data_IF_872029105964
#
_entry.id   IF_872029105964
#
_cell.length_a   1.000
_cell.length_b   1.000
_cell.length_c   1.000
_cell.angle_alpha   90.00
_cell.angle_beta   90.00
_cell.angle_gamma   90.00
#
_symmetry.space_group_name_H-M   'P 1'
#
loop_
_entity.id
_entity.type
_entity.pdbx_description
1 polymer ?
#
# COMPACT_ATOMS: atom_id res chain seq x y z
N UNK A 1 10.71 30.47 27.46
CA UNK A 1 9.29 30.84 27.17
C UNK A 1 8.94 30.53 25.37
N UNK A 2 7.89 30.62 25.10
CA UNK A 2 7.11 30.59 24.17
C UNK A 2 7.53 31.21 23.19
N UNK A 3 7.69 31.11 21.63
CA UNK A 3 8.52 32.50 20.98
C UNK A 3 6.45 32.58 20.38
N UNK A 4 6.69 34.50 20.49
CA UNK A 4 4.77 34.72 19.64
C UNK A 4 4.43 34.01 18.24
N UNK A 5 3.54 33.58 18.23
CA UNK A 5 3.25 33.39 16.81
C UNK A 5 3.36 34.31 15.44
N UNK A 6 3.80 34.11 14.61
CA UNK A 6 4.22 34.84 13.48
C UNK A 6 3.07 34.03 12.37
N UNK A 7 3.09 34.85 11.32
CA UNK A 7 2.75 34.16 10.32
C UNK A 7 3.86 33.60 8.87
N UNK A 8 3.59 32.37 8.31
CA UNK A 8 4.87 31.74 8.10
C UNK A 8 5.54 32.65 6.81
N UNK A 9 4.98 33.00 5.72
CA UNK A 9 5.44 34.36 4.82
C UNK A 9 6.73 34.81 5.42
N UNK A 10 7.16 35.26 6.64
CA UNK A 10 8.38 36.17 7.11
C UNK A 10 9.16 35.34 7.63
N UNK A 11 9.22 33.76 7.30
CA UNK A 11 10.32 32.83 7.50
C UNK A 11 10.42 32.00 6.07
N UNK A 12 10.30 32.34 4.98
CA UNK A 12 10.59 32.26 3.50
C UNK A 12 10.36 33.10 2.45
N UNK A 13 10.79 33.61 0.91
CA UNK A 13 10.13 34.16 0.19
C UNK A 13 9.84 32.65 -1.06
N UNK A 14 8.47 33.05 -1.41
CA UNK A 14 8.49 32.68 -2.90
C UNK A 14 9.11 32.94 -4.50
N UNK A 15 9.54 31.48 -4.50
CA UNK A 15 10.75 31.85 -6.01
C UNK A 15 9.59 31.33 -6.67
N UNK A 16 9.31 32.20 -8.20
CA UNK A 16 9.21 31.95 -8.92
C UNK A 16 10.33 32.08 -10.85
N UNK A 17 11.56 32.01 -10.31
CA UNK A 17 12.51 31.60 -11.42
C UNK A 17 12.50 30.62 -12.55
N UNK A 18 11.88 30.84 -13.46
CA UNK A 18 11.58 29.87 -14.81
C UNK A 18 13.50 29.58 -15.33
N UNK A 19 13.27 28.17 -15.98
CA UNK A 19 14.36 27.48 -16.54
C UNK A 19 14.87 28.39 -17.51
N UNK A 20 13.96 28.81 -18.50
CA UNK A 20 14.56 29.28 -19.59
C UNK A 20 15.42 28.57 -20.45
N UNK A 21 16.44 28.66 -20.56
CA UNK A 21 17.46 27.61 -21.47
C UNK A 21 18.35 26.57 -20.75
N UNK A 22 17.91 27.40 -19.30
CA UNK A 22 18.73 25.88 -18.37
C UNK A 22 17.90 24.90 -17.94
N UNK A 23 18.68 23.25 -18.28
CA UNK A 23 17.93 22.47 -18.10
C UNK A 23 18.89 21.37 -16.73
N UNK A 24 18.61 21.86 -15.52
CA UNK A 24 19.21 20.77 -14.81
C UNK A 24 18.30 20.12 -14.53
N UNK A 25 18.31 18.63 -14.07
CA UNK A 25 17.93 17.51 -13.69
C UNK A 25 16.06 17.71 -13.09
N UNK A 26 15.18 17.08 -13.97
CA UNK A 26 13.60 17.27 -13.07
C UNK A 26 13.43 16.52 -12.11
N UNK A 27 12.69 17.45 -11.09
CA UNK A 27 12.69 16.93 -10.27
C UNK A 27 10.90 16.47 -9.54
N UNK A 28 11.13 15.29 -8.49
CA UNK A 28 9.44 15.17 -8.53
C UNK A 28 9.76 15.12 -7.03
N UNK A 29 8.13 15.51 -5.79
CA UNK A 29 7.89 16.09 -4.84
C UNK A 29 7.06 14.28 -4.67
N UNK A 30 7.86 13.87 -3.60
CA UNK A 30 7.18 12.22 -3.32
C UNK A 30 6.72 12.67 -2.28
N UNK A 31 5.52 11.94 -1.62
CA UNK A 31 4.75 12.00 -0.21
C UNK A 31 6.09 11.14 0.66
N UNK A 32 6.69 10.28 0.55
CA UNK A 32 7.21 9.61 0.97
C UNK A 32 8.98 9.79 1.16
N UNK A 33 9.19 10.23 -0.26
CA UNK A 33 10.68 10.29 -0.52
C UNK A 33 11.23 12.00 -0.28
N UNK A 34 10.32 12.93 -0.09
CA UNK A 34 10.04 14.52 -0.61
C UNK A 34 10.61 14.36 -1.44
N UNK A 35 11.70 15.46 -1.69
CA UNK A 35 11.86 15.74 -3.19
C UNK A 35 13.59 15.21 -3.45
N UNK A 36 13.30 14.50 -4.61
CA UNK A 36 13.98 13.56 -5.15
C UNK A 36 14.27 13.63 -6.85
N UNK A 37 14.99 13.33 -7.57
CA UNK A 37 14.88 13.18 -9.10
C UNK A 37 14.05 12.52 -9.34
N UNK A 38 13.00 12.69 -10.39
CA UNK A 38 12.39 11.97 -10.74
C UNK A 38 12.66 10.64 -11.85
N UNK A 39 13.82 10.36 -12.24
CA UNK A 39 14.48 9.31 -12.44
C UNK A 39 14.31 8.45 -11.28
N UNK A 40 14.63 8.62 -10.13
CA UNK A 40 14.40 7.88 -9.32
C UNK A 40 12.96 6.95 -8.59
N UNK A 41 12.08 7.65 -9.45
CA UNK A 41 10.44 6.80 -9.51
C UNK A 41 10.07 6.70 -10.44
N UNK A 42 10.08 6.96 -11.07
CA UNK A 42 9.66 6.51 -12.83
C UNK A 42 10.65 6.64 -14.08
N UNK A 43 10.80 5.58 -15.22
CA UNK A 43 11.59 5.47 -16.23
C UNK A 43 10.78 6.20 -17.37
N UNK A 44 9.43 6.47 -17.09
CA UNK A 44 8.90 7.85 -17.99
C UNK A 44 9.49 9.20 -18.31
N UNK A 45 9.69 9.12 -19.37
CA UNK A 45 9.81 10.31 -19.91
C UNK A 45 8.71 11.60 -19.49
N UNK A 46 9.31 12.54 -19.04
CA UNK A 46 8.29 13.89 -19.14
C UNK A 46 7.38 14.11 -20.22
N UNK A 47 5.98 14.50 -19.46
CA UNK A 47 5.23 14.80 -20.37
C UNK A 47 5.22 15.81 -21.17
N UNK A 48 5.65 16.70 -20.75
CA UNK A 48 5.86 18.43 -21.43
C UNK A 48 7.44 18.18 -22.14
N UNK A 49 7.13 18.47 -23.69
CA UNK A 49 8.42 18.46 -24.15
C UNK A 49 9.64 19.60 -24.42
N UNK A 50 8.83 21.08 -23.55
CA UNK A 50 9.59 21.73 -23.68
C UNK A 50 9.68 22.41 -21.75
N UNK A 51 10.01 22.01 -21.40
CA UNK A 51 10.89 22.73 -19.16
C UNK A 51 11.18 24.13 -19.33
N UNK A 52 11.08 25.05 -20.75
CA UNK A 52 11.53 26.31 -20.59
C UNK A 52 10.62 27.04 -19.65
N UNK A 53 9.59 26.64 -19.28
CA UNK A 53 8.68 27.59 -18.01
C UNK A 53 8.48 26.37 -16.39
N UNK A 54 9.33 25.10 -16.47
CA UNK A 54 9.69 24.88 -15.32
C UNK A 54 10.25 25.96 -14.09
N UNK A 55 10.13 25.63 -12.52
CA UNK A 55 10.62 26.60 -12.23
C UNK A 55 12.38 25.65 -11.37
N UNK A 56 13.22 26.65 -11.48
CA UNK A 56 14.46 26.44 -10.96
C UNK A 56 14.18 26.12 -9.24
N UNK A 57 14.52 24.92 -8.83
CA UNK A 57 14.54 25.11 -7.37
C UNK A 57 16.24 24.79 -7.22
N UNK A 58 16.85 25.72 -6.31
CA UNK A 58 18.18 25.33 -5.48
C UNK A 58 18.40 24.21 -4.46
N UNK A 59 19.26 23.79 -3.85
CA UNK A 59 19.57 23.02 -2.85
C UNK A 59 19.51 24.50 -1.76
N UNK A 60 18.58 23.80 -0.47
CA UNK A 60 17.59 23.83 0.39
C UNK A 60 16.48 24.62 0.46
N UNK A 61 15.85 24.54 -0.84
CA UNK A 61 14.88 25.34 -1.10
C UNK A 61 13.75 24.05 -0.78
N UNK A 62 12.83 25.06 -0.13
CA UNK A 62 11.82 23.49 0.15
C UNK A 62 10.30 23.65 -1.21
N UNK A 63 10.37 22.77 -1.89
CA UNK A 63 9.40 22.49 -2.86
C UNK A 63 7.61 21.62 -2.29
N UNK A 64 6.59 22.10 -2.77
CA UNK A 64 5.66 21.86 -2.65
C UNK A 64 4.69 21.38 -3.39
N UNK A 65 4.08 20.58 -3.38
CA UNK A 65 3.33 20.12 -4.29
C UNK A 65 1.94 20.46 -4.07
N UNK A 66 1.24 21.68 -4.78
CA UNK A 66 -0.35 22.61 -3.98
C UNK A 66 -1.02 21.55 -4.00
N UNK A 67 -1.31 20.49 -5.10
CA UNK A 67 -2.45 19.55 -4.87
C UNK A 67 -2.23 18.42 -3.99
N UNK A 68 -0.80 18.19 -3.78
CA UNK A 68 -1.01 16.96 -2.75
C UNK A 68 -0.16 16.98 -1.10
N UNK A 69 0.06 18.28 -1.05
CA UNK A 69 0.37 19.08 -0.27
C UNK A 69 -0.14 18.74 1.50
N UNK A 70 -1.51 18.39 1.54
CA UNK A 70 -2.11 18.04 2.68
C UNK A 70 -1.84 16.43 2.97
N UNK A 71 -1.38 15.51 1.42
CA UNK A 71 -0.86 14.21 1.72
C UNK A 71 0.84 14.48 2.27
N UNK A 72 1.17 15.31 2.46
CA UNK A 72 2.94 15.70 3.00
C UNK A 72 4.01 15.26 1.63
N UNK A 73 3.10 16.02 0.18
CA UNK A 73 3.74 15.77 -0.62
C UNK A 73 4.99 17.39 -0.71
N UNK A 74 5.42 17.59 0.35
CA UNK A 74 6.46 18.25 0.36
C UNK A 74 7.76 18.02 1.08
N UNK A 75 8.92 18.74 0.34
CA UNK A 75 10.37 18.54 1.48
C UNK A 75 11.34 19.20 1.13
N UNK A 76 12.48 19.35 1.53
CA UNK A 76 13.44 19.83 1.13
C UNK A 76 14.67 19.28 -0.55
N UNK A 77 14.72 20.46 -1.39
CA UNK A 77 15.94 19.67 -1.90
C UNK A 77 16.90 19.80 -2.30
N UNK A 78 17.71 18.54 -2.08
CA UNK A 78 19.10 18.47 -1.65
C UNK A 78 20.14 18.90 -2.53
N UNK A 79 19.68 18.88 -4.10
CA UNK A 79 20.21 19.22 -5.28
C UNK A 79 19.45 20.61 -6.35
N UNK A 80 20.10 21.04 -6.91
CA UNK A 80 19.36 21.82 -7.84
C UNK A 80 18.54 21.70 -9.09
N UNK A 81 17.81 21.39 -9.37
CA UNK A 81 16.83 20.99 -10.38
C UNK A 81 15.86 22.03 -10.60
N UNK A 82 14.77 21.14 -11.65
CA UNK A 82 13.64 21.47 -12.22
C UNK A 82 12.15 21.15 -11.85
N UNK A 83 11.27 22.05 -11.22
CA UNK A 83 10.18 21.30 -11.05
C UNK A 83 8.74 21.51 -11.39
N UNK A 84 7.51 21.21 -11.61
CA UNK A 84 6.31 21.72 -12.05
C UNK A 84 6.39 23.48 -12.11
N UNK A 85 5.75 23.68 -12.96
CA UNK A 85 5.29 24.79 -12.45
C UNK A 85 3.92 25.27 -11.37
N UNK A 86 3.27 24.32 -11.35
CA UNK A 86 2.34 24.32 -10.77
C UNK A 86 3.01 23.86 -9.04
N UNK A 87 4.19 23.84 -9.05
CA UNK A 87 4.45 23.83 -7.34
C UNK A 87 4.74 24.98 -6.80
N UNK A 88 5.12 25.01 -5.45
CA UNK A 88 5.32 26.25 -4.76
C UNK A 88 6.70 26.01 -4.86
N UNK A 89 8.00 27.22 -4.72
CA UNK A 89 9.24 27.04 -4.74
C UNK A 89 9.62 27.64 -3.22
N UNK A 90 9.96 27.13 -2.00
CA UNK A 90 9.96 28.58 -1.36
C UNK A 90 12.01 28.36 -0.48
N UNK A 91 12.17 29.81 -0.73
CA UNK A 91 13.30 29.84 0.10
C UNK A 91 13.31 30.17 1.17
N UNK A 92 14.25 29.63 2.36
CA UNK A 92 14.08 30.06 3.64
C UNK A 92 14.96 30.96 3.77
N UNK A 93 14.30 31.73 4.80
CA UNK A 93 14.94 33.34 5.22
C UNK A 93 16.17 32.97 5.95
N UNK A 94 17.09 34.43 6.69
CA UNK A 94 18.09 33.86 7.17
C UNK A 94 18.27 33.14 8.93
N UNK A 95 16.72 33.79 9.41
CA UNK A 95 16.30 32.96 10.84
C UNK A 95 15.65 32.15 10.87
N UNK A 96 15.54 31.01 9.93
CA UNK A 96 14.97 29.96 9.60
C UNK A 96 15.95 28.60 9.43
N UNK A 97 16.42 27.68 10.22
CA UNK A 97 16.57 25.98 9.82
C UNK A 97 15.96 25.23 8.80
N UNK A 98 16.39 25.09 7.57
CA UNK A 98 15.70 24.30 6.76
C UNK A 98 15.30 22.96 6.79
N UNK A 99 16.11 22.21 7.63
CA UNK A 99 15.74 21.00 8.53
C UNK A 99 14.46 20.89 9.39
N UNK A 100 14.71 21.83 10.25
CA UNK A 100 13.17 22.17 10.91
C UNK A 100 12.37 22.73 10.06
N UNK A 101 11.94 23.66 9.31
CA UNK A 101 10.70 23.55 8.54
C UNK A 101 10.81 22.31 7.52
N UNK A 102 11.30 21.42 7.47
CA UNK A 102 11.19 20.50 6.45
C UNK A 102 10.08 19.70 7.33
N UNK A 103 10.76 19.11 9.04
CA UNK A 103 10.04 18.59 9.86
C UNK A 103 8.37 19.13 10.46
N UNK A 104 8.66 20.81 10.59
CA UNK A 104 7.35 21.27 10.81
C UNK A 104 6.04 21.07 9.69
N UNK A 105 6.55 21.00 8.39
CA UNK A 105 5.63 21.33 7.59
C UNK A 105 5.30 19.62 6.93
N UNK A 106 5.76 18.48 7.28
CA UNK A 106 5.36 17.25 7.33
C UNK A 106 4.77 17.11 8.79
N UNK A 107 4.80 17.62 9.61
CA UNK A 107 3.75 17.22 10.97
C UNK A 107 2.56 16.73 10.67
N UNK A 108 1.76 16.13 11.31
CA UNK A 108 0.31 15.73 11.53
C UNK A 108 -0.44 17.58 12.00
N UNK A 109 0.27 18.25 12.50
CA UNK A 109 -0.33 19.11 12.78
C UNK A 109 -0.27 20.55 11.66
N UNK A 110 0.79 20.86 10.98
CA UNK A 110 0.75 21.76 10.19
C UNK A 110 -0.09 21.08 8.67
N UNK A 111 -0.15 19.97 8.48
CA UNK A 111 -0.65 19.22 7.59
C UNK A 111 -2.32 19.48 7.72
N UNK A 112 -2.57 19.63 8.73
CA UNK A 112 -4.45 19.52 9.29
C UNK A 112 -4.27 21.20 9.22
N UNK A 113 -3.59 22.04 9.66
CA UNK A 113 -3.69 23.51 8.87
C UNK A 113 -3.37 23.96 7.30
N UNK A 114 -2.75 23.24 6.39
CA UNK A 114 -2.98 23.35 5.61
C UNK A 114 -4.39 22.85 5.25
N UNK A 115 -4.99 21.82 5.33
CA UNK A 115 -5.86 20.93 5.13
C UNK A 115 -7.22 21.48 5.35
N UNK A 116 -7.55 22.64 6.10
CA UNK A 116 -8.53 23.26 6.59
C UNK A 116 -8.96 24.52 5.79
N UNK A 117 -7.31 24.81 5.09
CA UNK A 117 -7.13 25.84 3.77
C UNK A 117 -7.16 25.62 2.55
N UNK A 118 -7.94 24.11 2.39
CA UNK A 118 -8.06 24.24 0.70
C UNK A 118 -9.21 24.69 0.31
N UNK A 119 -8.49 25.22 -1.13
CA UNK A 119 -9.56 25.80 -2.02
C UNK A 119 -10.00 24.43 -3.05
N UNK A 120 -11.12 24.36 -3.24
CA UNK A 120 -12.09 23.73 -4.53
C UNK A 120 -12.70 22.52 -3.23
N UNK A 121 -12.75 22.26 -2.49
CA UNK A 121 -13.68 21.57 -1.42
C UNK A 121 -15.27 21.92 -1.59
N UNK A 122 -15.57 21.75 -2.56
CA UNK A 122 -17.07 22.18 -2.91
C UNK A 122 -17.70 21.97 -3.83
N UNK A 123 -18.69 21.27 -3.98
CA UNK A 123 -19.56 21.03 -5.33
C UNK A 123 -20.08 22.17 -5.98
N UNK A 124 -20.25 22.46 -6.82
CA UNK A 124 -20.44 23.88 -8.05
C UNK A 124 -21.78 22.92 -8.34
N UNK A 125 -23.00 23.50 -8.06
CA UNK A 125 -24.20 23.17 -9.11
C UNK A 125 -23.73 22.80 -10.76
N UNK A 126 -22.91 22.86 -11.13
CA UNK A 126 -21.99 22.40 -12.41
C UNK A 126 -21.25 21.50 -12.92
N UNK A 127 -20.97 20.33 -11.40
CA UNK A 127 -20.35 19.01 -11.46
C UNK A 127 -19.25 19.07 -11.75
N UNK A 128 -18.40 20.19 -11.74
CA UNK A 128 -16.91 20.62 -12.35
C UNK A 128 -16.22 20.24 -10.53
N UNK A 129 -15.71 18.92 -10.50
CA UNK A 129 -14.87 18.78 -9.07
C UNK A 129 -13.47 19.12 -9.63
N UNK A 130 -13.20 20.24 -8.54
CA UNK A 130 -12.24 21.23 -8.86
C UNK A 130 -10.96 20.09 -7.86
N UNK A 131 -9.73 19.78 -8.34
CA UNK A 131 -8.73 19.19 -7.68
C UNK A 131 -8.39 20.57 -6.45
N UNK A 132 -8.65 19.66 -4.80
CA UNK A 132 -7.99 20.80 -3.38
C UNK A 132 -6.82 21.50 -4.18
N UNK A 133 -6.48 22.41 -3.69
CA UNK A 133 -4.78 23.38 -3.69
C UNK A 133 -5.20 23.97 -2.65
N UNK A 134 -3.48 24.23 -2.36
CA UNK A 134 -3.56 25.24 -1.11
C UNK A 134 -2.46 26.29 -1.94
N UNK A 135 -3.24 27.59 -1.50
CA UNK A 135 -2.70 29.05 -2.13
C UNK A 135 -1.53 29.56 -1.49
N UNK A 136 -0.73 30.17 -2.31
CA UNK A 136 0.85 30.70 -1.43
C UNK A 136 0.30 31.49 -0.02
N UNK A 137 -0.87 32.09 -0.81
CA UNK A 137 -1.65 33.29 1.03
C UNK A 137 -1.95 32.64 1.56
N UNK A 138 -2.68 31.99 1.33
CA UNK A 138 -3.08 30.84 2.51
C UNK A 138 -2.68 29.95 3.57
N UNK A 139 -1.91 29.68 2.59
CA UNK A 139 -0.54 28.84 3.18
C UNK A 139 0.57 29.85 4.13
N UNK A 140 1.06 31.22 3.48
CA UNK A 140 1.84 32.16 4.00
C UNK A 140 0.90 32.59 4.97
N UNK A 141 -0.32 32.86 5.73
CA UNK A 141 -1.28 33.13 6.96
C UNK A 141 -1.22 32.02 7.60
N UNK A 142 -0.70 30.55 7.70
CA UNK A 142 -1.05 29.94 8.38
C UNK A 142 0.55 30.44 9.91
N UNK A 143 -0.51 30.64 11.17
CA UNK A 143 0.53 31.23 12.18
C UNK A 143 1.41 29.80 12.58
N UNK A 144 2.61 30.44 12.94
CA UNK A 144 3.57 29.41 13.91
C UNK A 144 4.21 29.95 14.88
N UNK A 145 4.35 29.63 16.10
CA UNK A 145 5.52 30.14 16.89
C UNK A 145 7.20 28.93 16.84
N UNK A 146 7.68 29.77 16.01
CA UNK A 146 9.10 29.92 15.24
C UNK A 146 10.07 29.96 16.56
N UNK A 147 11.18 28.82 17.10
CA UNK A 147 11.79 29.40 18.10
C UNK A 147 12.81 29.54 18.05
N UNK A 148 13.98 30.15 18.29
CA UNK A 148 15.11 30.56 18.23
C UNK A 148 16.36 29.49 17.06
N UNK A 149 16.54 30.10 16.25
CA UNK A 149 17.44 29.53 15.18
C UNK A 149 18.59 28.43 15.95
N UNK A 150 18.93 28.53 17.38
CA UNK A 150 19.85 27.94 17.54
C UNK A 150 18.84 26.62 18.13
N UNK A 151 18.14 26.93 18.64
CA UNK A 151 16.46 25.80 19.39
C UNK A 151 16.07 24.92 17.67
N UNK A 152 15.81 25.62 17.02
CA UNK A 152 15.34 25.19 15.34
C UNK A 152 16.11 24.12 15.24
N UNK A 153 17.47 24.27 15.01
CA UNK A 153 18.94 23.21 14.67
C UNK A 153 19.13 22.49 15.92
N UNK A 154 18.53 22.28 17.18
CA UNK A 154 18.73 21.31 18.13
C UNK A 154 17.42 20.85 17.88
N UNK A 155 16.24 21.06 17.58
CA UNK A 155 15.07 20.09 17.47
C UNK A 155 15.41 19.33 16.00
N UNK A 156 15.81 20.04 15.20
CA UNK A 156 16.36 19.35 13.59
C UNK A 156 17.24 18.01 13.36
N UNK A 157 18.36 18.54 14.39
CA UNK A 157 19.38 17.47 14.76
C UNK A 157 18.95 15.82 15.47
N UNK A 158 17.89 16.90 16.90
CA UNK A 158 16.92 15.69 17.36
C UNK A 158 16.17 14.60 16.36
N UNK A 159 15.31 15.14 15.86
CA UNK A 159 14.48 14.72 14.94
C UNK A 159 15.25 13.91 13.42
N UNK A 160 16.13 14.39 12.92
CA UNK A 160 17.15 14.02 12.16
C UNK A 160 17.72 12.43 12.77
N UNK A 161 18.08 12.32 14.04
CA UNK A 161 18.70 11.21 14.43
C UNK A 161 17.67 10.09 14.73
N UNK A 162 16.63 10.83 15.53
CA UNK A 162 15.20 9.52 15.93
C UNK A 162 14.86 9.31 14.47
N UNK A 163 14.13 10.04 13.90
CA UNK A 163 14.03 9.65 12.52
C UNK A 163 14.68 8.45 11.65
N UNK A 164 15.79 9.05 11.32
CA UNK A 164 16.47 7.83 10.83
C UNK A 164 17.01 6.55 11.33
N UNK A 165 16.66 6.65 13.40
CA UNK A 165 16.72 5.56 14.07
C UNK A 165 15.19 4.90 13.91
N UNK A 166 13.97 5.45 13.64
CA UNK A 166 12.84 4.99 13.34
C UNK A 166 12.99 4.29 12.09
N UNK A 167 13.65 5.24 10.82
CA UNK A 167 13.56 4.03 9.80
C UNK A 167 13.94 2.90 9.50
N UNK A 168 15.55 2.92 10.16
CA UNK A 168 16.21 1.90 10.16
C UNK A 168 15.26 0.84 10.24
N UNK A 169 14.34 0.46 11.95
CA UNK A 169 13.81 -0.32 12.63
C UNK A 169 12.80 -0.87 11.59
N UNK A 170 12.18 0.13 10.85
CA UNK A 170 10.85 -0.19 9.85
C UNK A 170 11.22 -0.99 8.60
N UNK A 171 12.53 -0.53 8.30
CA UNK A 171 13.37 -1.34 7.01
C UNK A 171 13.68 -3.16 7.52
N UNK A 172 14.48 -2.82 8.95
CA UNK A 172 14.39 -4.31 9.62
C UNK A 172 12.97 -5.45 9.71
N UNK A 173 11.99 -4.33 10.02
CA UNK A 173 10.50 -5.24 10.15
C UNK A 173 10.31 -5.60 9.14
N UNK A 174 10.25 -4.74 7.99
CA UNK A 174 9.55 -5.03 6.63
C UNK A 174 10.64 -6.13 5.78
N UNK A 175 11.88 -5.87 5.99
CA UNK A 175 12.74 -7.56 5.81
C UNK A 175 12.30 -8.54 6.34
N UNK A 176 12.53 -8.58 7.68
CA UNK A 176 11.72 -9.87 8.71
C UNK A 176 10.23 -10.35 7.99
N UNK A 177 9.35 -9.12 7.95
CA UNK A 177 7.91 -9.22 7.17
C UNK A 177 7.96 -10.31 5.82
N UNK A 178 8.70 -10.03 4.71
CA UNK A 178 8.95 -10.64 4.02
C UNK A 178 9.45 -11.74 3.72
N UNK A 179 10.46 -11.65 4.87
CA UNK A 179 11.48 -13.20 4.36
C UNK A 179 10.45 -14.36 5.49
N UNK A 180 9.84 -13.57 6.33
CA UNK A 180 9.00 -14.78 6.81
C UNK A 180 7.74 -15.02 6.14
N UNK A 181 7.11 -14.40 5.00
CA UNK A 181 6.38 -14.93 4.01
C UNK A 181 7.25 -15.74 3.31
N UNK A 182 7.88 -15.47 2.58
CA UNK A 182 8.71 -16.32 2.09
C UNK A 182 9.20 -17.80 2.65
N UNK A 183 9.66 -17.74 4.00
CA UNK A 183 9.54 -18.56 4.65
C UNK A 183 8.57 -19.76 4.74
N UNK A 184 7.11 -19.10 4.66
CA UNK A 184 6.24 -19.84 4.78
C UNK A 184 5.43 -20.42 3.50
N UNK A 185 6.05 -19.75 2.56
CA UNK A 185 5.79 -20.65 0.99
C UNK A 185 7.24 -21.38 0.89
N UNK A 186 8.24 -21.59 1.28
CA UNK A 186 9.35 -22.65 1.31
C UNK A 186 8.50 -23.87 1.86
N UNK A 187 7.91 -23.59 3.04
CA UNK A 187 7.34 -25.19 3.55
C UNK A 187 6.01 -25.85 2.96
N UNK A 188 5.46 -25.26 2.11
CA UNK A 188 4.83 -25.19 1.55
C UNK A 188 5.24 -26.54 0.31
N UNK A 189 6.34 -25.41 -0.46
CA UNK A 189 7.28 -26.19 -1.46
C UNK A 189 7.89 -27.58 -1.36
N UNK A 190 8.58 -27.28 0.04
CA UNK A 190 9.45 -28.66 0.83
C UNK A 190 8.63 -29.72 0.77
N UNK A 191 7.33 -29.42 1.83
CA UNK A 191 6.46 -30.51 2.00
C UNK A 191 5.72 -31.50 0.68
N UNK A 192 5.56 -30.65 -0.85
CA UNK A 192 5.22 -31.05 -1.93
C UNK A 192 6.25 -31.34 -2.66
N UNK A 193 7.89 -31.35 -2.34
CA UNK A 193 8.66 -31.68 -3.23
C UNK A 193 8.85 -32.85 -3.00
N UNK A 194 8.31 -34.19 -2.11
CA UNK A 194 8.20 -35.38 -1.96
C UNK A 194 7.38 -35.77 -3.13
N UNK A 195 6.91 -35.20 -3.73
CA UNK A 195 6.18 -35.79 -5.02
C UNK A 195 6.81 -35.67 -6.39
N UNK A 196 6.59 -36.30 -7.70
CA UNK A 196 7.36 -36.03 -9.06
C UNK A 196 6.08 -35.65 -9.73
N UNK A 197 6.53 -34.52 -10.61
CA UNK A 197 4.86 -34.05 -11.57
C UNK A 197 4.45 -34.94 -12.10
N UNK A 198 5.11 -36.54 -12.53
CA UNK A 198 4.83 -37.55 -13.49
C UNK A 198 3.36 -38.43 -12.26
N UNK A 199 3.95 -37.99 -11.11
CA UNK A 199 2.85 -38.78 -10.41
C UNK A 199 1.12 -37.40 -9.52
N UNK A 200 1.57 -36.22 -10.13
CA UNK A 200 0.82 -35.45 -9.97
C UNK A 200 -0.92 -35.36 -11.23
N UNK A 201 -1.86 -35.15 -10.62
CA UNK A 201 -3.09 -35.45 -11.59
C UNK A 201 -4.08 -34.76 -11.98
N UNK A 202 -5.03 -34.03 -12.67
CA UNK A 202 -5.63 -32.89 -13.12
C UNK A 202 -6.51 -32.76 -12.20
N UNK A 203 -6.49 -31.27 -11.97
CA UNK A 203 -7.78 -31.44 -10.88
C UNK A 203 -8.77 -31.36 -10.46
N UNK A 204 -9.44 -31.90 -12.36
CA UNK A 204 -10.87 -32.61 -12.49
C UNK A 204 -10.93 -33.78 -11.67
N UNK A 205 -9.93 -34.33 -11.67
CA UNK A 205 -10.14 -35.59 -10.73
C UNK A 205 -10.19 -35.72 -9.60
N UNK A 206 -9.89 -34.63 -8.91
CA UNK A 206 -9.63 -34.52 -7.29
C UNK A 206 -10.76 -33.31 -7.07
N UNK A 207 -11.35 -33.25 -7.85
CA UNK A 207 -12.20 -31.96 -7.25
C UNK A 207 -13.61 -32.68 -7.57
N UNK A 208 -14.82 -32.44 -6.68
CA UNK A 208 -16.07 -32.92 -7.22
C UNK A 208 -16.58 -31.88 -7.86
N UNK A 209 -16.30 -30.68 -7.80
CA UNK A 209 -17.15 -29.41 -8.55
C UNK A 209 -15.51 -28.68 -9.20
N UNK A 210 -15.85 -28.06 -10.29
CA UNK A 210 -15.20 -26.48 -10.41
C UNK A 210 -16.29 -25.87 -11.26
N UNK A 211 -16.52 -24.74 -10.98
CA UNK A 211 -17.42 -24.02 -11.21
C UNK A 211 -16.78 -22.77 -11.56
N UNK A 212 -16.90 -22.03 -13.06
CA UNK A 212 -16.55 -20.75 -14.03
C UNK A 212 -17.82 -20.00 -13.49
N UNK A 213 -17.61 -18.61 -12.84
CA UNK A 213 -17.82 -17.18 -12.59
C UNK A 213 -18.81 -17.30 -14.53
N UNK A 214 -19.98 -16.35 -13.73
CA UNK A 214 -20.88 -15.98 -14.77
C UNK A 214 -19.84 -14.66 -15.27
N UNK A 215 -19.87 -14.96 -16.83
CA UNK A 215 -18.99 -13.81 -17.08
C UNK A 215 -19.43 -12.62 -17.85
N UNK A 216 -20.30 -11.65 -16.79
CA UNK A 216 -21.09 -10.33 -16.57
C UNK A 216 -20.64 -10.01 -15.56
N UNK A 217 -20.84 -8.58 -15.75
CA UNK A 217 -20.75 -7.88 -14.36
C UNK A 217 -21.91 -7.74 -14.16
N UNK A 218 -22.26 -8.32 -12.63
CA UNK A 218 -23.24 -8.05 -11.91
C UNK A 218 -23.62 -6.77 -11.16
N UNK A 219 -24.94 -6.16 -11.61
CA UNK A 219 -25.51 -5.18 -10.84
C UNK A 219 -25.31 -4.91 -9.31
N UNK A 220 -25.09 -4.23 -8.75
CA UNK A 220 -25.09 -4.02 -7.45
C UNK A 220 -25.81 -3.14 -6.48
N UNK A 221 -26.64 -3.46 -5.57
CA UNK A 221 -27.19 -2.90 -4.93
C UNK A 221 -26.61 -1.63 -3.56
N UNK A 222 -27.08 -0.28 -3.76
CA UNK A 222 -27.00 0.47 -2.69
C UNK A 222 -27.21 0.14 -1.43
N UNK A 223 -28.40 -0.99 -1.23
CA UNK A 223 -28.86 -1.00 -0.25
C UNK A 223 -27.74 -2.51 0.41
N UNK A 224 -27.66 -2.30 2.29
CA UNK A 224 -27.20 -3.56 2.39
C UNK A 224 -28.07 -4.54 2.73
N UNK A 225 -27.69 -5.58 1.51
CA UNK A 225 -28.00 -7.34 1.58
C UNK A 225 -27.41 -8.22 2.24
N UNK A 226 -27.61 -9.08 2.17
CA UNK A 226 -27.15 -10.40 3.25
C UNK A 226 -26.03 -10.82 1.84
N UNK A 227 -26.79 -10.46 0.79
CA UNK A 227 -25.67 -11.79 -0.61
C UNK A 227 -24.64 -10.72 -1.02
N UNK A 228 -23.60 -11.06 -1.17
CA UNK A 228 -22.78 -10.35 -1.08
C UNK A 228 -21.78 -11.09 -2.14
N UNK A 229 -20.89 -10.03 -3.10
CA UNK A 229 -20.05 -10.53 -4.48
C UNK A 229 -19.16 -10.58 -3.79
N UNK A 230 -17.85 -11.71 -4.06
CA UNK A 230 -16.73 -11.97 -3.91
C UNK A 230 -16.23 -11.68 -5.46
N UNK A 231 -15.12 -10.46 -5.59
CA UNK A 231 -14.08 -10.00 -6.35
C UNK A 231 -12.65 -10.79 -6.07
N UNK A 232 -12.14 -10.75 -7.31
CA UNK A 232 -10.83 -11.04 -7.12
C UNK A 232 -9.60 -10.19 -6.39
N UNK A 233 -10.27 -8.86 -5.93
CA UNK A 233 -9.65 -8.49 -5.66
C UNK A 233 -9.84 -8.96 -3.57
N UNK A 234 -10.74 -9.49 -3.36
CA UNK A 234 -11.24 -10.11 -1.74
C UNK A 234 -10.02 -11.61 -1.99
N UNK A 235 -9.65 -11.67 -2.68
CA UNK A 235 -8.96 -13.57 -2.91
C UNK A 235 -7.24 -12.87 -2.88
N UNK A 236 -6.90 -13.37 -1.66
CA UNK A 236 -5.12 -13.70 -1.58
C UNK A 236 -4.38 -14.32 -0.56
N UNK A 237 -3.35 -14.95 -0.74
CA UNK A 237 -2.51 -15.66 -0.03
C UNK A 237 -2.83 -16.81 1.12
N UNK A 238 -4.03 -17.32 0.08
CA UNK A 238 -4.90 -18.62 0.81
C UNK A 238 -6.21 -18.44 1.67
N UNK A 239 -6.51 -17.04 1.65
CA UNK A 239 -7.83 -16.43 2.73
C UNK A 239 -8.98 -15.63 1.13
N UNK A 240 -10.10 -15.62 1.67
CA UNK A 240 -11.27 -14.95 1.11
C UNK A 240 -11.36 -13.65 2.34
N UNK A 241 -11.05 -12.25 2.00
CA UNK A 241 -11.33 -11.63 2.44
C UNK A 241 -12.87 -10.78 2.16
N UNK A 242 -14.16 -10.97 3.28
CA UNK A 242 -15.00 -10.69 2.81
C UNK A 242 -15.77 -9.21 3.88
N UNK A 243 -14.78 -8.35 4.15
CA UNK A 243 -14.81 -6.52 4.59
C UNK A 243 -15.33 -5.94 3.77
N UNK A 244 -15.07 -6.08 2.63
CA UNK A 244 -15.12 -5.32 1.78
C UNK A 244 -15.80 -5.41 0.33
N UNK A 245 -17.02 -6.19 0.34
CA UNK A 245 -17.46 -7.00 -0.39
C UNK A 245 -19.08 -6.27 -1.40
N UNK A 246 -19.41 -6.12 -2.59
CA UNK A 246 -20.25 -5.27 -2.91
C UNK A 246 -21.58 -6.28 -2.14
N UNK A 247 -23.00 -5.53 -2.32
CA UNK A 247 -24.10 -5.72 -1.92
C UNK A 247 -24.79 -5.94 -2.84
N UNK A 248 -26.05 -7.40 -3.54
CA UNK A 248 -26.58 -7.39 -5.00
C UNK A 248 -27.75 -7.79 -4.37
N UNK A 249 -29.06 -7.22 -5.31
CA UNK A 249 -30.84 -8.53 -4.65
C UNK A 249 -30.46 -9.41 -5.34
N UNK A 250 -31.58 -10.32 -4.30
CA UNK A 250 -31.91 -11.38 -3.98
C UNK A 250 -31.47 -12.30 -5.68
N UNK A 251 -32.51 -11.89 -6.91
CA UNK A 251 -32.52 -12.12 -7.81
C UNK A 251 -31.01 -12.17 -8.69
N UNK A 252 -30.10 -11.22 -8.67
CA UNK A 252 -29.01 -11.40 -9.16
C UNK A 252 -28.40 -12.50 -8.53
N UNK A 253 -28.27 -12.65 -7.15
CA UNK A 253 -27.70 -13.87 -6.24
C UNK A 253 -28.07 -14.68 -7.12
N UNK A 254 -28.97 -15.14 -7.07
CA UNK A 254 -30.03 -16.76 -7.75
C UNK A 254 -29.20 -16.68 -9.30
N UNK A 255 -29.70 -15.90 -10.24
CA UNK A 255 -28.87 -16.03 -11.31
C UNK A 255 -26.96 -16.51 -11.35
N UNK A 256 -26.73 -15.53 -10.98
CA UNK A 256 -24.98 -15.74 -10.46
C UNK A 256 -24.60 -16.94 -10.04
N UNK A 257 -25.52 -17.62 -9.42
CA UNK A 257 -25.42 -18.95 -8.33
C UNK A 257 -25.65 -20.31 -8.99
N UNK A 258 -26.21 -19.66 -10.61
CA UNK A 258 -27.28 -20.94 -11.21
C UNK A 258 -26.27 -21.55 -11.88
N UNK A 259 -24.67 -21.89 -12.19
CA UNK A 259 -23.88 -22.95 -12.12
C UNK A 259 -22.98 -24.00 -10.80
N UNK A 260 -23.34 -23.17 -9.28
CA UNK A 260 -22.96 -23.86 -8.47
C UNK A 260 -22.99 -22.55 -7.64
N UNK A 261 -23.44 -22.86 -6.55
CA UNK A 261 -23.05 -21.75 -5.09
C UNK A 261 -21.70 -22.19 -4.87
N UNK A 262 -21.06 -21.19 -4.10
CA UNK A 262 -19.95 -21.37 -3.21
C UNK A 262 -20.24 -21.73 -2.02
N UNK A 263 -19.06 -23.21 -1.60
CA UNK A 263 -19.28 -22.94 -0.06
C UNK A 263 -18.79 -23.38 0.84
N UNK A 264 -18.42 -23.21 2.43
CA UNK A 264 -17.58 -23.09 3.22
C UNK A 264 -16.14 -24.14 2.90
N UNK A 265 -15.32 -24.21 2.70
CA UNK A 265 -14.17 -25.29 2.14
C UNK A 265 -13.91 -25.00 0.45
N UNK A 266 -14.59 -23.99 -0.11
CA UNK A 266 -14.64 -24.26 -1.66
C UNK A 266 -12.92 -23.12 -1.62
N UNK A 267 -12.36 -23.49 -2.30
CA UNK A 267 -10.59 -22.78 -3.34
C UNK A 267 -10.92 -22.02 -4.64
N UNK A 268 -10.97 -20.24 -4.23
CA UNK A 268 -11.44 -19.91 -5.06
C UNK A 268 -10.42 -18.87 -5.61
N UNK A 269 -9.92 -19.07 -7.17
CA UNK A 269 -8.95 -19.18 -7.81
C UNK A 269 -9.16 -17.81 -9.01
N UNK A 270 -8.34 -16.94 -8.85
CA UNK A 270 -8.60 -16.06 -9.94
C UNK A 270 -8.07 -16.13 -11.84
N UNK A 271 -8.42 -16.37 -12.55
CA UNK A 271 -7.96 -16.65 -14.27
C UNK A 271 -7.39 -15.23 -14.36
N UNK A 272 -7.55 -13.85 -13.82
CA UNK A 272 -7.02 -12.97 -14.13
C UNK A 272 -7.04 -11.84 -13.46
N UNK A 273 -6.53 -10.58 -13.83
CA UNK A 273 -6.58 -9.22 -13.18
C UNK A 273 -6.52 -9.08 -11.43
N UNK A 274 -5.39 -10.02 -10.88
CA UNK A 274 -4.35 -10.77 -11.33
C UNK A 274 -4.72 -12.20 -11.47
N UNK A 275 -3.78 -12.81 -12.36
CA UNK A 275 -4.18 -14.18 -12.06
C UNK A 275 -3.42 -14.95 -11.46
N UNK A 276 -3.89 -16.10 -10.60
CA UNK A 276 -3.15 -16.62 -9.79
C UNK A 276 -3.57 -16.76 -8.48
N UNK A 277 -4.11 -15.59 -8.19
CA UNK A 277 -4.77 -15.69 -6.53
C UNK A 277 -5.69 -16.75 -6.24
N UNK A 278 -5.07 -17.08 -4.98
CA UNK A 278 -6.31 -18.10 -4.41
C UNK A 278 -6.41 -17.97 -3.02
N UNK A 279 -7.67 -18.27 -2.96
CA UNK A 279 -8.40 -18.32 -1.19
C UNK A 279 -9.17 -19.43 -0.68
N UNK A 280 -9.22 -19.61 0.01
CA UNK A 280 -10.37 -20.81 0.72
C UNK A 280 -11.55 -20.14 1.32
N UNK A 281 -12.80 -20.29 0.99
CA UNK A 281 -13.87 -19.61 1.48
C UNK A 281 -13.72 -20.18 2.84
N UNK A 282 -13.86 -19.47 4.00
CA UNK A 282 -14.12 -20.19 5.37
C UNK A 282 -15.44 -18.82 5.90
N UNK A 283 -16.30 -19.43 5.21
CA UNK A 283 -18.00 -18.58 5.67
C UNK A 283 -19.29 -19.27 5.30
N UNK A 284 -19.99 -19.51 5.37
CA UNK A 284 -21.75 -19.68 6.00
C UNK A 284 -22.54 -18.93 5.03
N UNK A 285 -21.87 -17.56 4.79
CA UNK A 285 -22.71 -16.24 4.29
C UNK A 285 -22.77 -16.64 2.37
N UNK A 286 -23.80 -16.04 2.38
CA UNK A 286 -24.49 -15.95 1.23
C UNK A 286 -24.19 -15.19 -0.01
N UNK A 287 -23.17 -15.71 -0.46
CA UNK A 287 -21.95 -15.06 -1.37
C UNK A 287 -22.43 -16.29 -2.58
N UNK A 288 -21.48 -14.91 -4.01
CA UNK A 288 -21.31 -15.71 -5.67
C UNK A 288 -20.09 -15.41 -5.95
N UNK A 289 -19.45 -15.66 -7.14
CA UNK A 289 -18.37 -15.49 -8.04
C UNK A 289 -18.36 -14.50 -8.49
N UNK A 290 -17.85 -12.95 -8.54
CA UNK A 290 -17.79 -12.43 -9.15
C UNK A 290 -16.91 -12.71 -10.65
N UNK A 291 -17.05 -11.88 -11.87
CA UNK A 291 -15.87 -12.15 -12.73
C UNK A 291 -14.68 -12.57 -12.21
N UNK A 292 -13.91 -13.54 -13.54
CA UNK A 292 -12.36 -13.78 -13.22
C UNK A 292 -12.14 -14.73 -12.44
N UNK A 293 -13.03 -15.45 -11.49
CA UNK A 293 -13.09 -16.59 -10.71
C UNK A 293 -13.90 -18.03 -10.63
N UNK A 294 -12.38 -18.49 -10.92
CA UNK A 294 -13.27 -20.28 -10.69
C UNK A 294 -13.03 -21.13 -9.30
N UNK A 295 -13.77 -21.30 -9.15
CA UNK A 295 -14.26 -22.72 -7.95
C UNK A 295 -13.55 -23.85 -7.81
N UNK A 296 -12.75 -24.50 -6.81
CA UNK A 296 -12.71 -25.95 -6.96
C UNK A 296 -13.30 -26.50 -5.36
N UNK A 297 -14.15 -27.05 -5.91
CA UNK A 297 -14.57 -28.10 -4.76
C UNK A 297 -13.78 -29.42 -4.35
N UNK A 298 -12.77 -29.58 -3.27
CA UNK A 298 -12.26 -31.29 -2.82
C UNK A 298 -13.53 -32.30 -3.10
N UNK A 299 -12.98 -32.94 -3.72
CA UNK A 299 -13.50 -34.32 -3.35
C UNK A 299 -12.65 -34.94 -2.16
N UNK A 300 -13.65 -34.64 -0.68
CA UNK A 300 -12.83 -34.94 0.46
C UNK A 300 -12.35 -36.51 0.68
N UNK A 301 -12.97 -37.57 -0.25
CA UNK A 301 -12.60 -38.94 -0.04
C UNK A 301 -11.27 -39.08 -0.88
N UNK A 302 -10.75 -37.99 -1.57
CA UNK A 302 -9.65 -38.24 -2.94
C UNK A 302 -8.87 -37.64 -2.26
N UNK A 303 -8.93 -36.05 -1.90
CA UNK A 303 -7.90 -35.15 -1.54
C UNK A 303 -8.56 -34.32 -0.55
N UNK A 304 -8.09 -33.92 0.59
CA UNK A 304 -8.36 -32.84 1.78
C UNK A 304 -8.30 -31.20 0.87
N UNK A 305 -9.58 -30.45 0.78
CA UNK A 305 -9.33 -29.05 0.92
C UNK A 305 -8.09 -27.81 1.06
N UNK A 306 -7.55 -28.51 2.11
CA UNK A 306 -6.39 -28.13 2.58
C UNK A 306 -5.36 -28.26 2.00
N UNK A 307 -4.99 -29.74 1.42
CA UNK A 307 -3.96 -30.23 1.00
C UNK A 307 -4.07 -29.05 -0.22
N UNK A 308 -5.54 -30.00 -1.44
CA UNK A 308 -5.67 -28.78 -2.18
C UNK A 308 -5.36 -27.02 -2.37
N UNK A 309 -5.58 -26.71 -1.26
CA UNK A 309 -5.34 -25.06 -1.39
C UNK A 309 -3.50 -25.21 -1.13
N UNK A 310 -2.88 -26.05 -0.28
CA UNK A 310 -1.31 -26.31 -0.59
C UNK A 310 -0.83 -26.31 -1.87
N UNK A 311 -1.50 -27.17 -3.05
CA UNK A 311 -1.36 -26.99 -4.22
C UNK A 311 -1.24 -26.27 -4.97
N UNK A 312 -2.18 -25.26 -4.53
CA UNK A 312 -2.60 -23.73 -5.47
C UNK A 312 -1.95 -22.74 -4.90
N UNK A 313 -1.13 -23.41 -4.04
CA UNK A 313 -0.16 -21.66 -3.70
C UNK A 313 1.17 -22.51 -3.59
N UNK A 314 1.44 -23.49 -4.05
CA UNK A 314 3.04 -23.86 -4.21
C UNK A 314 3.46 -23.46 -5.81
N UNK A 315 4.70 -23.13 -5.36
CA UNK A 315 5.62 -22.54 -6.63
C UNK A 315 5.75 -23.54 -7.69
N UNK A 316 5.46 -24.71 -7.17
CA UNK A 316 5.07 -25.73 -8.83
C UNK A 316 3.44 -25.15 -9.52
N UNK A 317 2.65 -24.43 -9.04
CA UNK A 317 1.30 -23.85 -9.45
C UNK A 317 1.93 -22.93 -10.36
N UNK A 318 2.45 -21.92 -10.06
CA UNK A 318 3.17 -20.66 -10.02
C UNK A 318 4.16 -21.06 -11.66
N UNK A 319 4.97 -22.10 -11.10
CA UNK A 319 5.41 -22.77 -12.71
C UNK A 319 4.40 -22.67 -13.93
N UNK A 320 3.28 -23.59 -13.62
CA UNK A 320 2.17 -24.00 -14.27
C UNK A 320 1.65 -22.90 -14.91
N UNK A 321 1.26 -21.68 -14.17
CA UNK A 321 1.07 -20.87 -15.20
C UNK A 321 1.40 -20.37 -15.97
N UNK A 322 3.07 -19.63 -15.49
CA UNK A 322 3.57 -18.63 -16.09
C UNK A 322 3.90 -19.77 -17.85
N UNK A 323 4.11 -20.92 -17.71
CA UNK A 323 3.87 -22.14 -18.98
C UNK A 323 2.71 -21.93 -19.86
N UNK A 324 1.36 -21.80 -19.10
CA UNK A 324 0.43 -21.65 -19.49
C UNK A 324 -0.39 -20.02 -20.39
N UNK A 325 0.36 -19.22 -19.70
CA UNK A 325 0.43 -17.63 -19.84
C UNK A 325 1.82 -17.33 -20.58
N UNK A 326 2.56 -18.30 -21.30
CA UNK A 326 3.50 -18.52 -22.57
C UNK A 326 3.13 -17.90 -24.22
N UNK A 327 2.85 -16.61 -24.31
CA UNK A 327 2.76 -16.59 -25.63
C UNK A 327 1.29 -15.62 -25.59
N UNK A 328 0.61 -15.29 -24.41
CA UNK A 328 -0.32 -14.16 -24.53
C UNK A 328 -0.07 -12.43 -23.77
N UNK A 329 -0.39 -11.91 -24.62
CA UNK A 329 -0.14 -10.42 -24.55
C UNK A 329 -1.09 -9.97 -22.84
N UNK A 330 -2.01 -10.64 -22.45
CA UNK A 330 -3.05 -11.17 -21.08
C UNK A 330 -2.90 -11.66 -20.42
N UNK A 331 -2.31 -11.85 -19.48
CA UNK A 331 -2.67 -12.67 -18.23
C UNK A 331 -3.59 -13.54 -18.07
N UNK A 332 -4.21 -14.52 -18.86
CA UNK A 332 -5.62 -14.79 -18.79
C UNK A 332 -5.25 -15.77 -19.29
N UNK A 333 -6.09 -17.00 -18.64
CA UNK A 333 -6.11 -18.54 -18.15
C UNK A 333 -7.79 -19.12 -19.17
N UNK A 334 -7.74 -19.70 -19.91
CA UNK A 334 -8.86 -20.01 -20.23
C UNK A 334 -10.00 -21.41 -19.24
N UNK A 335 -11.13 -21.49 -19.54
CA UNK A 335 -11.59 -22.53 -18.45
C UNK A 335 -11.27 -23.64 -18.61
N UNK A 336 -11.07 -24.15 -20.10
CA UNK A 336 -10.29 -25.50 -20.04
C UNK A 336 -8.68 -26.05 -19.20
N UNK A 337 -8.21 -24.72 -19.35
CA UNK A 337 -6.92 -24.96 -18.73
C UNK A 337 -7.04 -25.29 -17.33
N UNK A 338 -7.89 -24.52 -16.15
CA UNK A 338 -7.93 -24.62 -15.38
C UNK A 338 -8.38 -26.11 -14.52
N UNK A 339 -9.24 -26.45 -15.52
CA UNK A 339 -9.64 -28.20 -15.62
C UNK A 339 -8.32 -29.35 -15.45
N UNK A 340 -7.13 -28.94 -16.10
CA UNK A 340 -6.11 -29.41 -16.51
C UNK A 340 -4.88 -29.29 -15.83
N UNK A 341 -5.35 -28.20 -14.31
CA UNK A 341 -3.88 -27.82 -13.68
C UNK A 341 -3.47 -29.18 -12.61
N UNK A 342 -2.39 -29.20 -12.93
CA UNK A 342 -1.80 -30.31 -11.82
C UNK A 342 -1.31 -30.47 -10.47
N UNK A 343 -2.44 -31.45 -10.00
CA UNK A 343 -2.44 -31.18 -8.44
C UNK A 343 -1.43 -32.29 -7.77
N UNK A 344 -0.97 -32.57 -6.90
CA UNK A 344 -0.34 -33.33 -6.19
C UNK A 344 -1.03 -34.47 -5.31
N UNK A 345 -1.25 -35.38 -5.41
CA UNK A 345 -2.46 -36.17 -4.80
C UNK A 345 -2.24 -37.37 -4.08
N UNK A 346 -1.45 -37.16 -2.70
CA UNK A 346 -0.54 -38.26 -2.56
C UNK A 346 -1.78 -39.34 -1.74
N UNK A 347 -1.60 -40.53 -1.16
CA UNK A 347 -2.51 -41.63 -0.84
C UNK A 347 -3.38 -40.79 0.31
N UNK A 348 -4.38 -40.87 0.57
CA UNK A 348 -5.45 -40.41 1.70
C UNK A 348 -4.75 -40.27 2.98
N UNK A 349 -4.20 -41.67 3.54
CA UNK A 349 -3.90 -42.01 5.02
C UNK A 349 -2.84 -40.79 4.96
N UNK A 350 -1.98 -40.41 4.11
CA UNK A 350 -0.44 -39.45 3.86
C UNK A 350 -1.40 -38.17 3.97
N UNK A 351 -2.69 -37.75 3.86
CA UNK A 351 -2.69 -36.32 3.67
C UNK A 351 -2.60 -35.24 5.25
N UNK A 352 -2.68 -36.25 6.06
CA UNK A 352 -3.41 -35.69 7.06
C UNK A 352 -1.95 -35.23 8.36
N UNK A 353 -0.85 -35.80 7.85
CA UNK A 353 0.04 -35.75 8.40
C UNK A 353 0.74 -34.28 7.84
N UNK A 354 0.84 -34.42 6.42
CA UNK A 354 1.32 -33.37 5.24
C UNK A 354 0.95 -32.44 5.38
N UNK A 355 -0.41 -32.35 5.71
CA UNK A 355 -1.10 -31.04 5.94
C UNK A 355 -0.89 -30.34 7.45
N UNK A 356 -1.07 -31.25 8.82
CA UNK A 356 -0.49 -30.84 9.78
C UNK A 356 1.09 -29.96 9.65
N UNK A 357 2.09 -31.13 8.93
CA UNK A 357 2.99 -30.46 8.50
C UNK A 357 3.21 -28.81 8.06
N UNK A 358 2.08 -28.40 6.82
CA UNK A 358 2.35 -27.72 6.31
C UNK A 358 2.04 -26.69 7.42
N UNK A 359 0.56 -26.85 8.28
CA UNK A 359 0.00 -25.73 9.00
C UNK A 359 0.95 -25.32 10.41
N UNK A 360 1.73 -26.29 10.89
CA UNK A 360 2.35 -25.72 12.07
C UNK A 360 3.70 -25.47 11.13
N UNK A 361 4.70 -25.60 10.51
CA UNK A 361 5.60 -24.58 9.58
C UNK A 361 5.12 -23.17 8.97
N UNK A 362 4.11 -23.13 8.77
CA UNK A 362 3.47 -21.98 8.54
C UNK A 362 2.86 -20.84 9.23
N UNK A 363 1.82 -21.91 10.23
CA UNK A 363 1.85 -20.94 11.31
C UNK A 363 2.75 -19.90 12.22
N UNK A 364 3.85 -20.26 12.68
CA UNK A 364 4.61 -19.68 12.99
C UNK A 364 5.27 -18.63 12.58
N UNK A 365 5.52 -18.68 10.75
CA UNK A 365 6.05 -17.64 9.78
C UNK A 365 5.04 -17.03 9.86
N UNK A 366 3.74 -16.84 9.41
CA UNK A 366 3.05 -16.10 8.89
C UNK A 366 2.36 -15.03 10.45
N UNK A 367 2.73 -15.67 11.74
CA UNK A 367 2.27 -15.27 13.02
C UNK A 367 3.32 -13.87 13.00
N UNK A 368 4.67 -15.01 12.58
CA UNK A 368 5.61 -13.38 12.75
C UNK A 368 5.78 -12.36 12.00
N UNK A 369 4.87 -12.40 10.90
CA UNK A 369 4.85 -11.68 9.47
C UNK A 369 3.85 -10.56 10.04
N UNK A 370 2.83 -11.00 10.52
CA UNK A 370 1.89 -10.20 10.94
C UNK A 370 2.08 -9.67 12.42
N UNK A 371 3.24 -9.96 13.32
CA UNK A 371 3.82 -8.85 14.13
C UNK A 371 4.58 -7.84 13.66
N UNK A 372 5.50 -8.42 12.42
CA UNK A 372 6.41 -7.16 11.99
C UNK A 372 5.54 -5.94 11.23
N UNK A 373 4.59 -6.53 10.63
CA UNK A 373 3.40 -5.40 9.98
C UNK A 373 3.07 -4.50 10.96
N UNK A 374 2.59 -5.48 11.96
CA UNK A 374 2.26 -4.24 13.27
C UNK A 374 2.54 -3.24 13.96
N UNK A 375 4.39 -3.56 13.89
CA UNK A 375 5.44 -2.95 14.43
C UNK A 375 6.03 -1.97 13.41
N UNK A 376 5.45 -2.35 11.92
CA UNK A 376 6.01 -0.67 11.36
C UNK A 376 4.31 0.38 11.16
N UNK A 377 3.32 -0.36 11.31
CA UNK A 377 2.03 0.66 12.32
C UNK A 377 3.00 1.88 13.15
N UNK A 378 2.62 0.62 14.11
CA UNK A 378 3.66 1.78 15.61
C UNK A 378 4.52 2.83 15.16
N UNK A 379 5.17 2.11 14.37
CA UNK A 379 6.87 2.83 14.22
C UNK A 379 5.99 4.06 13.14
N UNK A 380 5.41 4.09 12.23
CA UNK A 380 4.81 5.07 12.22
C UNK A 380 4.28 5.95 12.03
N UNK A 381 3.57 5.95 13.08
CA UNK A 381 2.74 6.28 14.37
C UNK A 381 3.76 7.37 15.29
N UNK A 382 4.36 6.24 15.66
CA UNK A 382 5.79 7.35 16.76
C UNK A 382 6.16 8.27 15.79
N UNK A 383 6.74 7.86 14.79
CA UNK A 383 7.41 8.68 13.93
C UNK A 383 6.73 10.31 13.77
N UNK A 384 5.60 9.91 13.45
CA UNK A 384 4.82 11.32 13.33
C UNK A 384 4.40 12.04 14.45
N UNK A 385 3.67 11.39 16.20
CA UNK A 385 3.86 11.85 16.76
C UNK A 385 5.29 12.37 17.70
N UNK A 386 6.15 11.95 17.45
CA UNK A 386 7.60 12.58 17.94
C UNK A 386 7.56 13.87 17.40
N UNK A 387 7.50 14.12 15.76
CA UNK A 387 7.64 14.51 14.89
C UNK A 387 6.48 16.22 15.63
N UNK A 388 5.75 15.88 15.67
CA UNK A 388 4.13 16.71 15.50
C UNK A 388 4.72 17.78 17.18
N UNK A 389 4.99 16.68 18.38
CA UNK A 389 5.63 17.04 19.83
C UNK A 389 6.44 17.85 19.49
N UNK A 390 7.67 17.56 18.79
CA UNK A 390 8.86 18.51 18.58
C UNK A 390 8.02 19.49 18.29
N UNK A 391 8.12 19.69 16.80
CA UNK A 391 8.13 21.21 16.24
C UNK A 391 7.05 21.94 16.74
N UNK A 392 5.87 21.44 17.79
CA UNK A 392 4.80 22.29 18.23
C UNK A 392 5.59 22.61 20.03
N UNK A 393 6.43 22.64 20.18
CA UNK A 393 6.82 22.48 21.77
C UNK A 393 6.30 21.86 22.77
N UNK A 394 5.25 20.89 22.61
CA UNK A 394 4.77 19.76 23.56
C UNK A 394 6.08 18.79 23.96
N UNK A 395 7.09 18.58 23.60
CA UNK A 395 7.98 18.19 23.72
C UNK A 395 9.49 18.78 23.83
N UNK A 396 10.01 18.93 25.33
CA UNK A 396 11.74 19.53 24.83
C UNK A 396 13.00 19.05 24.77
N UNK A 397 13.53 19.12 23.33
CA UNK A 397 14.14 18.06 23.07
C UNK A 397 15.80 18.34 23.84
N UNK A 398 15.81 18.96 24.91
CA UNK A 398 17.10 19.42 25.55
C UNK A 398 16.96 18.36 26.99
N UNK A 399 15.75 18.13 27.58
CA UNK A 399 15.68 16.78 28.11
C UNK A 399 15.46 15.69 27.43
N UNK A 400 15.40 15.33 26.35
CA UNK A 400 15.54 13.82 25.73
C UNK A 400 16.55 12.91 26.04
N UNK A 401 16.93 12.65 27.04
CA UNK A 401 17.79 11.08 27.27
C UNK A 401 17.30 10.14 26.27
N UNK A 402 18.07 9.27 25.50
CA UNK A 402 17.47 7.97 24.63
C UNK A 402 16.89 7.12 25.85
N UNK A 403 16.68 7.21 26.96
CA UNK A 403 15.55 6.80 27.92
C UNK A 403 14.33 7.40 27.80
N UNK A 404 14.21 8.45 28.00
CA UNK A 404 13.04 9.19 28.04
C UNK A 404 11.72 9.59 27.07
N UNK A 405 12.07 9.26 25.56
CA UNK A 405 11.85 9.51 24.62
C UNK A 405 10.53 8.43 24.60
N UNK A 406 10.41 7.33 25.39
CA UNK A 406 9.54 6.35 25.28
C UNK A 406 8.22 7.03 26.07
N UNK A 407 8.85 7.71 27.49
CA UNK A 407 7.50 8.02 28.15
C UNK A 407 7.22 8.86 28.28
N UNK A 408 7.41 9.97 27.59
CA UNK A 408 6.74 11.48 27.16
C UNK A 408 5.45 11.63 25.92
N UNK A 409 5.65 10.64 24.70
CA UNK A 409 4.74 10.29 23.81
C UNK A 409 3.74 8.88 24.47
N UNK A 410 2.98 9.40 25.43
CA UNK A 410 1.73 8.71 25.47
C UNK A 410 0.53 9.60 24.94
N UNK A 411 -0.24 8.97 24.30
CA UNK A 411 -1.75 8.97 23.08
C UNK A 411 -2.20 10.50 24.00
#
# INVERSE_FOLDING_TARGET
MTSPEQRLKYFYRVTDQRAGEDQPPLLAVSIHHGVVPRSTLTDDLPRAEDLSNYKLCEQGDIVLNRMRAFQGAIGVSSVRGLVSPDYLVLRPGPSTEVRYLHHLFRSKWFVGEMSSRLRGIGGTENGAVRTPRINPEDLGDIRVALPSLEEQRRIADFLDTETARIDRLADRYQKLSNLSIERAQVVIDKALMGFSEESAVPASTVCSAIVDCVNKTAPTSTEVTPYKMIRTSNIRNGDVDLTETFSVGHQVFIEWNRRGAPQNGDILFTREAPLGQVGMLRTDASVFLGQRIVLYRANENVIKKELLLYNFLGSHMDRQLRLLGAGSLHEHMRVGDCLKLRIYCPPRTQQDGLVAEIEAGRAKSLRLAKLAKRQLALLAERRQALITAAVTGQFDVSTASGRNVTDGVSA
#
